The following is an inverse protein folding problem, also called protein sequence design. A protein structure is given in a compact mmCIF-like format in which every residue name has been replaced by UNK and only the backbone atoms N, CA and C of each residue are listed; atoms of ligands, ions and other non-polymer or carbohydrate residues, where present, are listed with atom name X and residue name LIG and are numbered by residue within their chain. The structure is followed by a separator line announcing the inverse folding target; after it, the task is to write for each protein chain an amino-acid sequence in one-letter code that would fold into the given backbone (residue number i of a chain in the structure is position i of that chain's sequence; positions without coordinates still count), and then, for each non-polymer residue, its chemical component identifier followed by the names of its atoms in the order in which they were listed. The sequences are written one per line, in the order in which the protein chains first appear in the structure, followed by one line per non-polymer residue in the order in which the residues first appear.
data_IF_692354581196
#
_entry.id   IF_692354581196
#
_cell.length_a   1.000
_cell.length_b   1.000
_cell.length_c   1.000
_cell.angle_alpha   90.00
_cell.angle_beta   90.00
_cell.angle_gamma   90.00
#
_symmetry.space_group_name_H-M   'P 1'
#
loop_
_entity.id
_entity.type
_entity.pdbx_description
1 polymer ?
#
# COMPACT_ATOMS: atom_id res chain seq x y z
N UNK A 1 -34.43 8.80 -17.33
CA UNK A 1 -33.69 7.65 -16.21
C UNK A 1 -32.19 7.58 -16.64
N UNK A 2 -31.17 8.41 -16.66
CA UNK A 2 -29.67 8.05 -17.16
C UNK A 2 -29.41 7.00 -16.18
N UNK A 3 -29.08 5.71 -17.39
CA UNK A 3 -28.43 4.67 -16.31
C UNK A 3 -27.10 4.89 -15.53
N UNK A 4 -27.71 4.69 -14.16
CA UNK A 4 -26.26 4.61 -13.06
C UNK A 4 -25.53 3.59 -13.42
N UNK A 5 -24.24 4.03 -14.57
CA UNK A 5 -23.91 3.46 -14.88
C UNK A 5 -22.82 2.81 -13.44
N UNK A 6 -22.14 1.38 -13.73
CA UNK A 6 -21.66 1.03 -13.04
C UNK A 6 -20.02 2.40 -12.36
N UNK A 7 -20.06 2.42 -11.09
CA UNK A 7 -19.02 3.32 -10.81
C UNK A 7 -17.49 2.60 -10.93
N UNK A 8 -16.60 3.44 -12.11
CA UNK A 8 -15.45 2.71 -12.46
C UNK A 8 -14.54 3.08 -11.46
N UNK A 9 -15.08 2.14 -10.28
CA UNK A 9 -13.50 2.09 -9.42
C UNK A 9 -12.64 1.38 -9.43
N UNK A 10 -11.74 1.57 -8.74
CA UNK A 10 -10.12 1.05 -9.15
C UNK A 10 -9.48 0.50 -7.34
N UNK A 11 -9.29 -0.79 -7.51
CA UNK A 11 -8.36 -1.09 -6.28
C UNK A 11 -7.06 -1.63 -6.80
N UNK A 12 -6.13 -1.31 -5.99
CA UNK A 12 -4.59 -1.37 -6.54
C UNK A 12 -3.94 -2.24 -5.37
N UNK A 13 -3.02 -3.44 -5.98
CA UNK A 13 -2.59 -4.14 -5.40
C UNK A 13 -0.84 -4.03 -6.28
N UNK A 14 -0.12 -3.73 -5.01
CA UNK A 14 1.70 -3.67 -5.30
C UNK A 14 2.46 -4.50 -4.25
N UNK A 15 3.24 -5.31 -5.20
CA UNK A 15 4.67 -5.83 -4.37
C UNK A 15 5.75 -5.63 -4.95
N UNK A 16 6.61 -5.46 -3.67
CA UNK A 16 7.98 -5.47 -3.88
C UNK A 16 7.59 -4.05 -4.45
N UNK A 17 8.69 -3.74 -5.70
CA UNK A 17 9.21 -2.51 -6.53
C UNK A 17 7.50 -1.90 -7.13
N UNK A 18 6.21 -2.83 -7.12
CA UNK A 18 5.25 -2.41 -7.70
C UNK A 18 4.46 -1.80 -6.34
N UNK A 19 4.66 -1.66 -5.39
CA UNK A 19 4.34 -1.08 -3.77
C UNK A 19 5.00 0.64 -4.33
N UNK A 20 6.12 0.81 -4.57
CA UNK A 20 6.66 2.01 -5.25
C UNK A 20 5.79 3.25 -6.79
N UNK A 21 5.55 2.08 -7.43
CA UNK A 21 4.76 2.76 -8.48
C UNK A 21 3.06 3.14 -8.16
N UNK A 22 2.07 2.32 -7.28
CA UNK A 22 1.45 2.46 -6.53
C UNK A 22 1.26 4.08 -5.84
N UNK A 23 2.07 3.60 -4.72
CA UNK A 23 1.82 5.22 -3.67
C UNK A 23 2.72 6.41 -4.73
N UNK A 24 3.24 6.27 -5.54
CA UNK A 24 3.03 7.45 -6.60
C UNK A 24 1.86 7.99 -6.90
N UNK A 25 1.24 6.83 -7.96
CA UNK A 25 -0.10 7.17 -8.51
C UNK A 25 -0.78 8.05 -7.66
N UNK A 26 -1.13 7.30 -6.29
CA UNK A 26 -1.98 7.34 -4.82
C UNK A 26 -1.56 8.83 -4.67
N UNK A 27 0.37 9.06 -4.69
CA UNK A 27 0.15 10.25 -4.02
C UNK A 27 -0.17 11.33 -5.36
N UNK A 28 0.08 11.32 -6.60
CA UNK A 28 -0.44 12.30 -7.27
C UNK A 28 -1.90 12.39 -7.13
N UNK A 29 -2.98 11.11 -7.12
CA UNK A 29 -4.13 11.29 -7.01
C UNK A 29 -4.33 11.94 -5.90
N UNK A 30 -3.98 12.02 -5.04
CA UNK A 30 -3.92 13.39 -3.74
C UNK A 30 -3.72 14.24 -4.21
N UNK A 31 -3.23 15.15 -4.78
CA UNK A 31 -3.05 16.31 -5.53
C UNK A 31 -4.47 16.45 -6.35
N UNK A 32 -5.28 15.66 -7.28
CA UNK A 32 -6.24 16.17 -7.90
C UNK A 32 -7.14 15.93 -7.08
N UNK A 33 -7.42 15.25 -5.80
CA UNK A 33 -8.76 14.92 -5.73
C UNK A 33 -9.30 16.24 -4.78
N UNK A 34 -8.47 16.89 -4.25
CA UNK A 34 -8.17 18.01 -3.22
C UNK A 34 -9.24 19.30 -3.96
N UNK A 35 -9.68 19.15 -5.66
CA UNK A 35 -10.47 20.39 -5.63
C UNK A 35 -11.92 19.49 -5.49
N UNK A 36 -12.67 20.24 -5.26
CA UNK A 36 -14.27 19.80 -4.42
C UNK A 36 -15.15 19.07 -5.20
N UNK A 37 -14.89 19.13 -6.72
CA UNK A 37 -16.06 18.74 -7.36
C UNK A 37 -15.62 16.95 -8.20
N UNK A 38 -13.98 17.29 -8.14
CA UNK A 38 -12.95 16.07 -8.96
C UNK A 38 -14.12 14.39 -9.66
N UNK A 39 -14.42 14.21 -10.01
CA UNK A 39 -14.99 12.88 -10.89
C UNK A 39 -14.03 12.00 -10.18
N UNK A 40 -12.56 12.37 -9.89
CA UNK A 40 -11.79 11.21 -9.16
C UNK A 40 -12.08 11.01 -7.79
N UNK A 41 -12.82 11.59 -6.97
CA UNK A 41 -13.46 11.35 -5.29
C UNK A 41 -13.92 10.49 -5.39
N UNK A 42 -13.30 9.51 -4.26
CA UNK A 42 -14.17 7.80 -4.05
C UNK A 42 -13.57 6.97 -5.31
N UNK A 43 -13.14 7.28 -6.47
CA UNK A 43 -12.35 6.42 -7.32
C UNK A 43 -11.89 5.10 -6.74
N UNK A 44 -10.77 5.11 -5.28
CA UNK A 44 -9.92 3.90 -4.88
C UNK A 44 -10.85 3.32 -3.69
N UNK A 45 -10.86 2.03 -3.92
CA UNK A 45 -11.99 1.24 -3.37
C UNK A 45 -10.66 0.56 -2.42
N UNK A 46 -9.69 -0.59 -2.92
CA UNK A 46 -9.08 -1.09 -1.48
C UNK A 46 -7.45 -1.04 -2.33
N UNK A 47 -6.54 -0.83 -1.53
CA UNK A 47 -5.13 -0.87 -1.66
C UNK A 47 -4.61 -2.23 -0.87
N UNK A 48 -3.61 -2.28 -1.29
CA UNK A 48 -2.51 -3.82 -1.12
C UNK A 48 -1.34 -3.39 -1.23
N UNK A 49 -0.11 -3.30 -0.22
CA UNK A 49 1.10 -3.31 -0.67
C UNK A 49 1.65 -4.42 0.15
N UNK A 50 2.48 -5.13 -0.75
CA UNK A 50 3.45 -6.55 -0.01
C UNK A 50 4.32 -6.03 -0.04
N UNK A 51 5.59 -5.82 0.71
CA UNK A 51 7.16 -6.14 1.01
C UNK A 51 7.45 -4.80 0.29
N UNK A 52 6.78 -3.91 0.17
CA UNK A 52 7.04 -2.72 -0.66
C UNK A 52 7.72 -1.33 0.33
N UNK A 53 9.14 -1.30 -0.88
CA UNK A 53 10.07 0.06 -0.04
C UNK A 53 9.64 1.22 0.02
N UNK A 54 8.46 1.73 0.34
CA UNK A 54 8.06 2.93 0.60
C UNK A 54 8.70 3.61 1.52
N UNK A 55 8.86 4.65 1.73
CA UNK A 55 9.28 5.57 2.92
C UNK A 55 8.75 5.45 4.16
N UNK A 56 9.00 5.07 5.12
CA UNK A 56 7.80 5.59 6.77
C UNK A 56 7.78 6.52 6.77
N UNK A 57 6.75 7.37 6.13
CA UNK A 57 6.76 8.76 6.08
C UNK A 57 5.93 9.68 7.29
N UNK A 58 5.72 10.32 7.35
CA UNK A 58 4.71 11.54 8.46
C UNK A 58 3.16 10.96 7.99
N UNK A 59 2.61 11.58 9.03
CA UNK A 59 0.69 11.55 8.94
C UNK A 59 0.35 12.38 7.41
N UNK A 60 1.55 13.47 7.27
CA UNK A 60 0.80 14.67 6.78
C UNK A 60 0.93 14.24 5.07
N UNK A 61 2.31 13.34 5.16
CA UNK A 61 2.59 12.27 3.68
C UNK A 61 1.56 11.35 3.27
N UNK A 62 1.05 10.85 4.36
CA UNK A 62 0.19 9.53 4.12
C UNK A 62 -1.21 9.66 4.55
N UNK A 63 -1.66 10.78 5.15
CA UNK A 63 -2.71 11.46 5.33
C UNK A 63 -3.98 11.60 4.13
N UNK A 64 -3.38 12.51 3.29
CA UNK A 64 -3.93 12.84 2.03
C UNK A 64 -4.09 11.40 1.34
N UNK A 65 -2.70 10.40 1.18
CA UNK A 65 -3.13 8.98 0.01
C UNK A 65 -4.66 8.29 0.83
N UNK A 66 -4.64 7.93 2.22
CA UNK A 66 -5.16 7.03 3.22
C UNK A 66 -6.85 7.40 2.85
N UNK A 67 -6.33 9.07 2.68
CA UNK A 67 -8.43 9.88 2.52
C UNK A 67 -8.69 9.35 0.99
N UNK A 68 -8.12 9.11 0.07
CA UNK A 68 -8.70 8.20 -0.83
C UNK A 68 -9.01 7.35 -0.99
N UNK A 69 -8.93 6.18 -0.14
CA UNK A 69 -9.00 4.79 -0.11
C UNK A 69 -10.82 4.67 0.71
N UNK A 70 -11.73 4.41 0.05
CA UNK A 70 -13.03 3.92 0.62
C UNK A 70 -12.77 3.14 1.36
N UNK A 71 -12.28 1.97 0.77
CA UNK A 71 -11.83 0.29 1.65
C UNK A 71 -10.93 0.53 2.96
N UNK A 72 -9.98 -0.88 2.69
CA UNK A 72 -8.76 -1.01 3.39
C UNK A 72 -7.77 -0.41 2.39
N UNK A 73 -7.05 -0.07 3.70
CA UNK A 73 -5.31 0.14 2.99
C UNK A 73 -4.87 -1.07 3.44
N UNK A 74 -4.15 -2.22 3.54
CA UNK A 74 -3.28 -3.20 3.69
C UNK A 74 -1.44 -2.77 3.57
N UNK A 75 -1.26 -2.92 4.66
CA UNK A 75 0.38 -2.93 4.40
C UNK A 75 0.87 -4.26 4.86
N UNK A 76 1.06 -5.05 4.10
CA UNK A 76 1.70 -6.27 4.42
C UNK A 76 3.01 -6.19 4.62
N UNK A 77 3.68 -6.50 5.94
CA UNK A 77 5.38 -6.93 5.84
C UNK A 77 5.92 -7.67 6.16
N UNK A 78 7.17 -7.95 6.35
CA UNK A 78 8.35 -8.37 6.91
C UNK A 78 9.64 -7.65 7.73
N UNK A 79 9.66 -7.75 9.32
CA UNK A 79 10.88 -7.25 9.76
C UNK A 79 12.19 -7.51 9.35
N UNK A 80 12.21 -9.11 8.67
CA UNK A 80 13.40 -9.80 8.52
C UNK A 80 13.81 -9.85 7.35
N UNK A 81 12.85 -9.20 6.17
CA UNK A 81 13.36 -9.05 5.06
C UNK A 81 14.88 -8.60 4.49
N UNK A 82 15.85 -9.62 4.45
CA UNK A 82 16.64 -9.15 3.31
C UNK A 82 17.06 -8.48 2.67
N UNK A 83 16.30 -8.43 1.40
CA UNK A 83 16.53 -7.83 0.25
C UNK A 83 16.24 -6.51 0.72
N UNK A 84 14.92 -6.04 1.10
CA UNK A 84 14.39 -4.49 1.69
C UNK A 84 15.77 -4.26 2.53
N UNK A 85 16.12 -4.62 4.16
CA UNK A 85 16.83 -4.51 4.76
C UNK A 85 18.16 -4.18 3.70
N UNK A 86 18.78 -4.96 3.06
CA UNK A 86 20.02 -4.80 2.26
C UNK A 86 19.67 -3.50 1.18
N UNK A 87 18.40 -2.99 1.17
CA UNK A 87 17.97 -2.08 -0.17
C UNK A 87 18.33 -0.91 0.76
N UNK A 88 17.50 -0.88 1.75
CA UNK A 88 17.20 0.15 2.93
C UNK A 88 18.79 1.32 3.02
N UNK A 89 19.88 0.32 3.63
CA UNK A 89 21.27 0.30 3.64
C UNK A 89 22.07 1.20 2.90
N UNK A 90 21.63 1.01 1.31
CA UNK A 90 21.70 1.35 0.16
C UNK A 90 21.54 2.38 -0.57
N UNK A 91 20.05 2.82 0.42
CA UNK A 91 19.68 4.07 0.04
C UNK A 91 19.88 5.02 1.21
N UNK A 92 21.03 4.53 2.20
CA UNK A 92 20.99 5.54 3.18
C UNK A 92 20.33 5.14 4.76
N UNK A 93 20.21 4.19 4.99
CA UNK A 93 19.29 3.97 6.28
C UNK A 93 17.40 4.69 6.46
N UNK A 94 17.22 4.32 5.17
CA UNK A 94 15.56 4.88 5.26
C UNK A 94 15.05 3.56 5.86
N UNK A 95 13.66 3.96 6.09
CA UNK A 95 12.91 3.31 6.35
C UNK A 95 11.75 2.50 5.81
N UNK A 96 11.63 1.46 5.60
CA UNK A 96 10.01 1.27 4.59
C UNK A 96 9.36 0.50 5.05
N UNK A 97 8.48 0.47 4.81
CA UNK A 97 6.42 0.15 5.14
C UNK A 97 6.67 -1.41 4.99
N UNK A 98 7.39 -1.92 4.19
CA UNK A 98 7.73 -3.42 4.09
C UNK A 98 8.69 -4.22 4.85
N UNK A 99 9.24 -3.73 5.91
CA UNK A 99 10.02 -4.40 6.59
C UNK A 99 9.15 -3.33 8.32
N UNK A 100 9.15 -2.01 8.64
CA UNK A 100 8.82 -1.55 9.91
C UNK A 100 7.16 -1.54 10.18
N UNK A 101 6.47 -1.60 9.01
CA UNK A 101 4.80 -0.92 8.87
C UNK A 101 4.59 0.40 8.84
N UNK A 102 3.81 0.89 8.51
CA UNK A 102 3.05 2.65 8.57
C UNK A 102 2.15 2.80 10.22
N UNK A 103 2.85 3.21 10.94
CA UNK A 103 2.05 3.63 12.24
C UNK A 103 1.99 4.90 12.46
N UNK A 104 2.40 5.97 11.73
CA UNK A 104 2.21 7.20 12.08
C UNK A 104 0.65 7.60 10.86
N UNK A 105 -0.08 7.04 10.46
CA UNK A 105 -1.37 7.17 9.32
C UNK A 105 -1.91 6.05 10.03
N UNK A 106 -3.55 6.72 11.16
CA UNK A 106 -4.37 5.70 11.24
C UNK A 106 -5.18 5.06 9.80
N UNK A 107 -5.76 4.00 10.37
CA UNK A 107 -7.03 3.55 9.36
C UNK A 107 -6.19 2.81 8.01
N UNK A 108 -4.82 2.51 8.33
CA UNK A 108 -3.63 1.72 7.57
C UNK A 108 -3.50 0.78 8.35
N UNK A 109 -3.75 -0.50 7.50
CA UNK A 109 -3.92 -1.87 8.50
C UNK A 109 -2.31 -2.53 8.24
N UNK A 110 -1.39 -3.31 9.27
CA UNK A 110 0.11 -3.51 9.24
C UNK A 110 -0.17 -4.69 9.56
N UNK A 111 -0.25 -5.60 8.50
CA UNK A 111 -0.27 -7.19 8.37
C UNK A 111 1.07 -7.55 8.52
N UNK A 112 1.69 -8.09 9.99
CA UNK A 112 3.27 -9.11 9.75
C UNK A 112 2.66 -10.45 9.11
N UNK A 113 4.14 -10.69 8.40
CA UNK A 113 3.62 -12.23 7.25
C UNK A 113 4.81 -13.14 7.99
N UNK A 114 5.39 -13.05 8.98
CA UNK A 114 6.28 -13.69 9.57
C UNK A 114 5.74 -15.26 9.79
N UNK A 115 4.32 -15.74 9.76
CA UNK A 115 3.88 -16.79 9.61
C UNK A 115 3.75 -17.42 8.27
N UNK A 116 3.70 -17.09 7.44
CA UNK A 116 3.55 -17.46 6.16
C UNK A 116 4.95 -17.11 5.10
N UNK A 117 5.74 -16.36 5.41
CA UNK A 117 6.90 -15.59 4.49
C UNK A 117 7.92 -15.63 5.28
N UNK A 118 9.90 -16.15 5.18
CA UNK A 118 10.60 -15.63 5.27
C UNK A 118 11.45 -14.96 4.88
N UNK A 119 11.69 -14.92 3.83
CA UNK A 119 12.05 -14.03 2.57
C UNK A 119 11.70 -13.21 1.69
N UNK A 120 12.30 -12.64 0.88
CA UNK A 120 11.09 -11.45 0.13
C UNK A 120 11.02 -11.93 -1.16
N UNK A 121 11.50 -13.30 -1.90
CA UNK A 121 11.40 -14.33 -2.99
C UNK A 121 10.03 -14.61 -2.23
N UNK A 122 9.60 -15.44 -1.38
CA UNK A 122 8.66 -16.34 -0.90
C UNK A 122 7.40 -15.92 -1.10
N UNK A 123 7.02 -14.12 -0.67
CA UNK A 123 6.10 -13.25 -1.22
C UNK A 123 4.86 -13.75 -2.37
N UNK A 124 5.99 -14.09 -3.32
CA UNK A 124 4.96 -14.13 -4.56
C UNK A 124 4.84 -15.74 -4.64
N UNK A 125 5.21 -17.13 -4.25
CA UNK A 125 4.77 -18.10 -4.33
C UNK A 125 3.81 -18.43 -2.64
N UNK A 126 3.88 -17.56 -2.28
CA UNK A 126 2.80 -17.75 -1.16
C UNK A 126 1.83 -16.44 -1.34
N UNK A 127 1.69 -15.71 -2.16
CA UNK A 127 0.73 -15.06 -2.48
C UNK A 127 -0.80 -15.30 -2.68
N UNK A 128 -0.94 -16.65 -2.47
CA UNK A 128 -2.55 -17.01 -2.64
C UNK A 128 -2.77 -17.57 -1.02
N UNK A 129 -1.79 -18.00 -0.52
CA UNK A 129 -1.70 -17.79 1.27
C UNK A 129 -1.79 -16.42 2.09
N UNK A 130 -0.94 -15.39 1.20
CA UNK A 130 -1.22 -14.07 1.61
C UNK A 130 -2.63 -13.63 1.65
N UNK A 131 -2.76 -13.38 0.33
CA UNK A 131 -4.18 -12.82 -0.02
C UNK A 131 -5.69 -13.69 0.51
N UNK A 132 -5.64 -14.94 1.17
CA UNK A 132 -6.49 -15.45 2.17
C UNK A 132 -6.36 -14.95 3.65
N UNK A 133 -5.15 -14.95 3.72
CA UNK A 133 -4.92 -14.20 5.49
C UNK A 133 -5.64 -13.01 5.50
N UNK A 134 -5.54 -11.70 4.38
CA UNK A 134 -5.38 -10.30 4.50
C UNK A 134 -6.40 -10.33 4.25
N UNK A 135 -7.26 -10.74 2.96
CA UNK A 135 -8.44 -10.19 2.22
C UNK A 135 -9.98 -10.96 3.00
N UNK A 136 -9.44 -11.96 4.02
CA UNK A 136 -10.82 -12.41 4.98
C UNK A 136 -10.79 -11.49 6.27
#
# INVERSE_FOLDING_TARGET
LAEAGIPRTVSFFGFSAAGVLVHACLTELAKHVGMADSPTANLVCDVVLIGAPVPTASAAEWGPIRRLVKGRFINGFLRTDQELLSYQVRRGMQSYIGCNGLYTTPGIENVMLEHLVTSHVQYVHQLPAILEHIMH
#
